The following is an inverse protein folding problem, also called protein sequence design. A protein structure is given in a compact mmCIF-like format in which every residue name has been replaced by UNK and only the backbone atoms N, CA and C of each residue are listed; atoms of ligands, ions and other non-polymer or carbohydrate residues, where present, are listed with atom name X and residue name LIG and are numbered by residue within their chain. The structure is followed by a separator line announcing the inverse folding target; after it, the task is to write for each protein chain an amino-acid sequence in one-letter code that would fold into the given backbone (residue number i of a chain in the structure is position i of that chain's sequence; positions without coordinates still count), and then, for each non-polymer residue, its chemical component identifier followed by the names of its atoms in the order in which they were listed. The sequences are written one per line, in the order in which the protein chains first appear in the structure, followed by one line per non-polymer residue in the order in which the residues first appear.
data_IF_180951679613
#
_entry.id   IF_180951679613
#
_cell.length_a   1.000
_cell.length_b   1.000
_cell.length_c   1.000
_cell.angle_alpha   90.00
_cell.angle_beta   90.00
_cell.angle_gamma   90.00
#
_symmetry.space_group_name_H-M   'P 1'
#
loop_
_entity.id
_entity.type
_entity.pdbx_description
1 polymer ?
#
# COMPACT_ATOMS: atom_id res chain seq x y z
N UNK A 1 -3.49 -36.38 -13.26
CA UNK A 1 -3.31 -35.20 -11.66
C UNK A 1 -2.28 -33.94 -11.93
N UNK A 2 -2.44 -32.96 -11.21
CA UNK A 2 -1.77 -31.52 -11.54
C UNK A 2 -0.46 -31.91 -10.63
N UNK A 3 1.21 -32.01 -11.25
CA UNK A 3 2.53 -32.06 -10.04
C UNK A 3 1.74 -31.35 -9.01
N UNK A 4 2.38 -32.23 -7.69
CA UNK A 4 2.13 -31.39 -6.62
C UNK A 4 2.75 -29.94 -6.83
N UNK A 5 2.14 -29.07 -6.27
CA UNK A 5 3.45 -27.64 -5.94
C UNK A 5 4.24 -27.51 -5.67
N UNK A 6 5.70 -26.68 -5.80
CA UNK A 6 7.13 -27.02 -5.84
C UNK A 6 7.31 -25.67 -4.60
N UNK A 7 6.39 -24.54 -4.81
CA UNK A 7 6.61 -23.20 -4.15
C UNK A 7 5.18 -22.87 -3.32
N UNK A 8 5.41 -22.53 -2.55
CA UNK A 8 4.50 -21.19 -1.86
C UNK A 8 4.75 -19.89 -2.38
N UNK A 9 3.89 -19.25 -2.82
CA UNK A 9 4.28 -17.64 -3.32
C UNK A 9 3.35 -17.33 -2.80
N UNK A 10 3.77 -15.67 -2.32
CA UNK A 10 3.23 -14.46 -1.73
C UNK A 10 2.89 -13.21 -2.31
N UNK A 11 2.25 -12.77 -2.90
CA UNK A 11 1.86 -11.61 -4.02
C UNK A 11 1.29 -10.61 -3.09
N UNK A 12 1.95 -9.28 -2.99
CA UNK A 12 1.73 -8.01 -2.34
C UNK A 12 1.00 -7.36 -3.35
N UNK A 13 -0.16 -7.30 -3.64
CA UNK A 13 -0.77 -6.34 -5.04
C UNK A 13 -1.34 -5.12 -4.60
N UNK A 14 -0.14 -4.71 -3.76
CA UNK A 14 -0.57 -3.36 -3.55
C UNK A 14 -1.02 -2.16 -4.02
N UNK A 15 -1.60 -0.87 -3.55
CA UNK A 15 -1.86 0.26 -4.38
C UNK A 15 -0.78 0.95 -4.82
N UNK A 16 0.53 1.49 -4.53
CA UNK A 16 1.39 2.06 -5.25
C UNK A 16 2.63 0.71 -5.61
N UNK A 17 3.16 0.02 -5.05
CA UNK A 17 3.67 -1.08 -5.48
C UNK A 17 3.11 -2.71 -5.14
N UNK A 18 3.49 -3.39 -6.20
CA UNK A 18 3.76 -4.94 -5.55
C UNK A 18 4.72 -5.55 -5.55
N UNK A 19 4.55 -6.93 -4.52
CA UNK A 19 5.97 -7.73 -3.78
C UNK A 19 5.48 -8.81 -4.40
N UNK A 20 6.55 -9.53 -4.83
CA UNK A 20 6.67 -11.18 -4.84
C UNK A 20 7.71 -11.99 -3.57
N UNK A 21 7.33 -12.31 -2.85
CA UNK A 21 7.41 -13.65 -1.92
C UNK A 21 7.92 -15.03 -2.35
N UNK A 22 8.74 -15.97 -1.96
CA UNK A 22 8.43 -17.25 -2.24
C UNK A 22 9.26 -17.93 -1.84
N UNK A 23 8.95 -19.35 -1.84
CA UNK A 23 9.47 -20.38 -0.58
C UNK A 23 9.23 -22.20 -1.16
N UNK A 24 10.45 -22.90 -1.36
CA UNK A 24 10.21 -24.23 -1.49
C UNK A 24 9.62 -24.64 -0.42
N UNK A 25 8.26 -25.42 -0.95
CA UNK A 25 7.11 -25.75 0.50
C UNK A 25 8.31 -26.81 1.31
N UNK A 26 9.42 -26.88 1.22
CA UNK A 26 10.21 -28.42 2.00
C UNK A 26 10.93 -27.46 3.16
N UNK A 27 11.11 -26.18 2.77
CA UNK A 27 12.73 -25.39 3.29
C UNK A 27 12.33 -24.28 4.20
N UNK A 28 11.16 -23.81 4.33
CA UNK A 28 10.80 -22.25 5.06
C UNK A 28 11.87 -21.36 4.74
N UNK A 29 12.25 -21.56 3.85
CA UNK A 29 13.15 -20.21 3.46
C UNK A 29 12.52 -19.56 1.96
N UNK A 30 12.22 -17.81 3.08
CA UNK A 30 11.59 -17.18 2.07
C UNK A 30 12.66 -16.18 1.68
N UNK A 31 12.61 -16.25 0.18
CA UNK A 31 13.34 -15.34 -0.26
C UNK A 31 12.42 -13.98 -1.36
N UNK A 32 12.60 -13.01 -1.32
CA UNK A 32 12.22 -12.30 -2.72
C UNK A 32 12.33 -12.42 -3.69
N UNK A 33 11.34 -12.33 -4.53
CA UNK A 33 11.62 -12.56 -6.09
C UNK A 33 12.09 -11.18 -6.82
N UNK A 34 13.21 -10.91 -7.50
CA UNK A 34 13.08 -10.05 -8.22
C UNK A 34 12.65 -9.89 -9.85
N UNK A 35 11.80 -8.72 -9.52
CA UNK A 35 10.50 -8.68 -10.70
C UNK A 35 11.66 -8.20 -11.79
N UNK A 36 11.32 -8.93 -12.99
CA UNK A 36 11.74 -8.22 -14.24
C UNK A 36 11.20 -7.79 -14.80
N UNK A 37 11.15 -5.86 -14.82
CA UNK A 37 10.24 -4.94 -15.78
C UNK A 37 10.85 -3.72 -16.99
N UNK A 38 10.42 -3.39 -17.46
CA UNK A 38 11.04 -1.95 -18.04
C UNK A 38 11.81 -1.13 -17.36
N UNK A 39 12.50 -0.41 -17.27
CA UNK A 39 13.18 0.77 -16.43
C UNK A 39 13.18 1.65 -17.62
N UNK A 40 13.82 1.82 -19.00
CA UNK A 40 13.45 2.79 -19.87
C UNK A 40 12.89 1.78 -21.08
N UNK A 41 13.25 2.77 -22.10
CA UNK A 41 12.81 2.69 -23.72
C UNK A 41 13.62 1.15 -23.99
N UNK A 42 13.17 0.10 -23.89
CA UNK A 42 14.15 -1.09 -24.59
C UNK A 42 14.97 -1.56 -23.46
N UNK A 43 14.69 -0.76 -22.27
CA UNK A 43 15.63 -1.53 -21.34
C UNK A 43 15.19 -2.35 -20.38
N UNK A 44 15.67 -3.57 -19.60
CA UNK A 44 15.16 -4.12 -19.13
C UNK A 44 15.70 -4.80 -17.34
N UNK A 45 15.07 -4.21 -16.27
CA UNK A 45 16.02 -4.68 -15.23
C UNK A 45 15.39 -5.47 -14.05
N UNK A 46 15.45 -6.01 -13.00
CA UNK A 46 14.61 -6.56 -12.32
C UNK A 46 15.19 -5.56 -10.88
N UNK A 47 13.68 -5.68 -10.39
CA UNK A 47 13.73 -4.89 -8.72
C UNK A 47 12.80 -5.66 -8.09
N UNK A 48 12.98 -5.93 -6.99
CA UNK A 48 11.97 -6.45 -5.81
C UNK A 48 10.81 -5.78 -5.59
N UNK A 49 10.65 -4.34 -6.24
CA UNK A 49 9.34 -4.32 -6.12
C UNK A 49 8.85 -3.44 -7.83
N UNK A 50 7.54 -4.04 -8.06
CA UNK A 50 6.91 -3.62 -9.38
C UNK A 50 5.91 -2.20 -8.75
N UNK A 51 6.41 -1.17 -9.54
CA UNK A 51 5.16 0.16 -9.44
C UNK A 51 3.97 -0.30 -10.11
N UNK A 52 2.96 -0.37 -9.43
CA UNK A 52 1.43 -0.55 -9.41
C UNK A 52 0.77 0.52 -10.69
N UNK A 53 1.29 0.63 -11.77
CA UNK A 53 1.30 1.59 -12.41
C UNK A 53 1.17 0.96 -14.26
N UNK A 54 -0.03 1.29 -14.93
CA UNK A 54 -0.36 0.78 -15.96
C UNK A 54 -0.37 2.17 -17.30
N UNK A 55 0.49 2.17 -17.69
CA UNK A 55 0.73 3.12 -18.79
C UNK A 55 0.04 2.90 -19.98
N UNK A 56 -1.02 3.48 -21.02
CA UNK A 56 -1.58 3.27 -21.85
C UNK A 56 -1.07 3.98 -23.24
N UNK A 57 -0.02 3.52 -24.42
CA UNK A 57 0.65 4.62 -24.85
C UNK A 57 -0.50 4.91 -26.27
N UNK A 58 -0.20 6.11 -26.96
CA UNK A 58 -0.79 6.12 -27.85
C UNK A 58 -0.72 5.67 -28.99
N UNK A 59 -1.31 4.92 -29.92
CA UNK A 59 -0.46 4.11 -31.36
C UNK A 59 0.02 4.77 -31.77
N UNK A 60 1.56 3.88 -32.00
CA UNK A 60 3.07 3.71 -32.57
C UNK A 60 3.33 5.06 -31.72
N UNK A 61 3.10 5.28 -30.26
CA UNK A 61 4.00 6.26 -29.63
C UNK A 61 5.28 5.60 -29.18
N UNK A 62 5.48 4.10 -28.67
CA UNK A 62 6.81 3.13 -28.58
C UNK A 62 6.62 1.73 -29.99
N UNK A 63 7.93 1.78 -30.30
CA UNK A 63 8.38 -0.07 -31.05
C UNK A 63 8.26 -0.94 -30.42
N UNK A 64 7.56 -1.85 -30.84
CA UNK A 64 7.77 -3.48 -29.51
C UNK A 64 8.81 -3.57 -29.42
N UNK A 65 10.75 -3.17 -30.19
CA UNK A 65 11.82 -3.26 -29.33
C UNK A 65 11.60 -2.35 -28.24
N UNK A 66 10.81 -1.20 -28.35
CA UNK A 66 11.06 -0.64 -27.17
C UNK A 66 10.04 -0.78 -25.45
N UNK A 67 9.64 -2.02 -26.03
CA UNK A 67 8.68 -2.49 -25.08
C UNK A 67 9.09 -4.12 -24.68
N UNK A 68 9.87 -4.28 -25.46
CA UNK A 68 10.27 -5.87 -25.58
C UNK A 68 11.01 -5.83 -23.69
N UNK A 69 9.85 -7.44 -23.20
CA UNK A 69 9.94 -7.41 -21.97
C UNK A 69 10.56 -9.51 -22.34
N UNK A 70 11.14 -9.87 -21.18
CA UNK A 70 11.73 -11.23 -21.47
C UNK A 70 10.94 -12.25 -21.98
N UNK A 71 9.34 -11.84 -22.26
CA UNK A 71 8.23 -12.79 -22.47
C UNK A 71 7.81 -12.28 -23.77
N UNK A 72 8.65 -11.05 -24.45
CA UNK A 72 7.87 -10.75 -25.31
C UNK A 72 7.71 -8.99 -25.57
N UNK A 73 7.50 -8.61 -26.14
CA UNK A 73 6.26 -6.90 -26.54
C UNK A 73 5.39 -7.31 -25.45
N UNK A 74 4.76 -6.12 -25.08
CA UNK A 74 3.35 -5.75 -24.60
C UNK A 74 2.31 -4.33 -25.01
N UNK A 75 1.61 -4.69 -25.12
CA UNK A 75 0.68 -3.89 -25.56
C UNK A 75 0.89 -2.12 -24.57
N UNK A 76 0.64 -2.68 -23.59
CA UNK A 76 0.51 -1.62 -22.27
C UNK A 76 1.85 -1.96 -21.74
N UNK A 77 2.50 -0.73 -20.84
CA UNK A 77 3.59 -1.06 -20.27
C UNK A 77 3.03 -0.74 -18.65
N UNK A 78 3.89 -1.93 -17.80
CA UNK A 78 3.51 -1.86 -16.02
C UNK A 78 5.15 -1.82 -15.75
N UNK A 79 4.81 -1.11 -14.41
CA UNK A 79 6.10 -0.62 -13.46
C UNK A 79 6.70 0.08 -13.47
N UNK A 80 7.74 0.20 -13.39
CA UNK A 80 9.02 1.67 -13.72
C UNK A 80 8.65 2.38 -14.70
N UNK A 81 8.92 1.88 -15.75
CA UNK A 81 8.82 2.75 -16.97
C UNK A 81 7.55 3.62 -17.12
N UNK A 82 6.51 2.69 -16.92
CA UNK A 82 4.73 3.20 -16.66
C UNK A 82 5.11 4.31 -15.58
N UNK A 83 5.79 4.21 -14.31
CA UNK A 83 5.85 5.43 -13.24
C UNK A 83 6.07 6.33 -14.28
N UNK A 84 7.25 6.27 -14.65
CA UNK A 84 8.53 7.72 -15.38
C UNK A 84 7.53 8.20 -16.89
N UNK A 85 6.51 7.38 -17.44
CA UNK A 85 6.20 7.90 -18.60
C UNK A 85 4.55 9.04 -18.11
N UNK A 86 4.33 8.50 -17.32
CA UNK A 86 3.03 8.88 -16.56
C UNK A 86 3.84 10.31 -15.80
N UNK A 87 4.54 10.56 -16.11
CA UNK A 87 4.72 11.74 -15.15
C UNK A 87 4.93 12.79 -15.97
N UNK A 88 5.55 12.31 -17.24
CA UNK A 88 5.17 12.96 -18.52
C UNK A 88 3.72 13.22 -19.34
N UNK A 89 2.77 12.35 -18.78
CA UNK A 89 1.78 12.19 -19.45
C UNK A 89 0.62 11.43 -18.57
N UNK A 90 0.23 11.69 -17.18
CA UNK A 90 -0.25 11.58 -16.57
C UNK A 90 -1.77 11.21 -16.80
N UNK A 91 -2.19 12.01 -17.55
CA UNK A 91 -3.69 11.43 -18.58
C UNK A 91 -3.68 10.05 -19.40
N UNK A 92 -2.66 9.35 -18.90
CA UNK A 92 -2.31 7.93 -19.22
C UNK A 92 -2.16 6.88 -18.92
N UNK A 93 -1.49 7.23 -17.59
CA UNK A 93 -1.13 7.05 -16.34
C UNK A 93 -2.29 6.33 -15.69
N UNK A 94 -2.83 5.11 -15.00
CA UNK A 94 -3.65 3.90 -14.42
C UNK A 94 -2.36 4.19 -13.57
N UNK A 95 -3.34 4.66 -11.74
CA UNK A 95 -2.53 4.80 -10.63
C UNK A 95 -3.73 4.63 -9.74
N UNK A 96 -2.76 3.75 -8.39
CA UNK A 96 -4.04 3.93 -7.10
C UNK A 96 -5.34 2.54 -7.73
N UNK A 97 -5.63 1.44 -8.55
CA UNK A 97 -6.31 0.67 -9.28
C UNK A 97 -7.41 -0.16 -8.20
N UNK A 98 -6.16 -0.69 -7.11
CA UNK A 98 -6.63 -1.33 -5.98
C UNK A 98 -7.45 -0.38 -4.78
N UNK A 99 -7.32 0.89 -4.82
CA UNK A 99 -8.36 1.76 -3.96
C UNK A 99 -9.88 1.76 -4.58
N UNK A 100 -9.64 1.73 -6.00
CA UNK A 100 -10.86 1.99 -7.16
C UNK A 100 -11.31 0.64 -6.80
N UNK A 101 -10.26 -0.34 -6.72
CA UNK A 101 -11.52 -1.69 -6.51
C UNK A 101 -12.20 -1.81 -4.81
N UNK A 102 -11.54 -1.59 -3.97
CA UNK A 102 -12.24 -1.17 -2.88
C UNK A 102 -13.35 0.03 -3.21
N UNK A 103 -13.93 0.97 -4.07
CA UNK A 103 -14.74 1.55 -4.11
C UNK A 103 -16.03 0.99 -4.52
N UNK A 104 -16.44 0.98 -3.48
CA UNK A 104 -18.44 0.81 -3.75
C UNK A 104 -19.29 1.33 -4.50
N UNK A 105 -18.63 3.19 -4.54
CA UNK A 105 -19.55 3.91 -4.76
C UNK A 105 -19.41 3.82 -6.45
N UNK A 106 -18.79 3.54 -7.64
CA UNK A 106 -18.24 3.49 -8.69
C UNK A 106 -18.07 1.89 -8.99
N UNK A 107 -18.99 1.94 -10.71
CA UNK A 107 -18.14 0.70 -11.37
C UNK A 107 -17.09 0.16 -11.70
N UNK A 108 -16.69 -0.70 -10.74
CA UNK A 108 -15.46 -1.07 -10.94
C UNK A 108 -14.98 -2.16 -11.90
N UNK A 109 -16.04 -2.19 -13.02
CA UNK A 109 -15.39 -2.85 -14.04
C UNK A 109 -16.05 -1.81 -15.69
N UNK A 110 -16.27 -0.57 -14.86
CA UNK A 110 -16.11 0.34 -16.09
C UNK A 110 -14.83 1.27 -16.96
N UNK A 111 -14.61 1.38 -17.45
CA UNK A 111 -13.26 1.92 -18.03
C UNK A 111 -13.25 3.57 -17.33
N UNK A 112 -13.22 3.63 -15.75
CA UNK A 112 -13.06 4.83 -15.40
C UNK A 112 -11.40 5.49 -15.11
N UNK A 113 -10.45 4.70 -15.55
CA UNK A 113 -8.81 4.84 -15.18
C UNK A 113 -8.56 5.40 -16.33
N UNK A 114 -7.64 6.18 -16.89
CA UNK A 114 -7.38 6.87 -15.60
C UNK A 114 -8.33 8.09 -15.54
N UNK A 115 -8.53 8.54 -14.17
CA UNK A 115 -9.88 9.29 -13.15
C UNK A 115 -9.71 10.43 -14.26
N UNK A 116 -8.81 10.82 -14.34
CA UNK A 116 -9.02 12.51 -14.74
C UNK A 116 -8.44 12.53 -16.25
N UNK A 117 -8.17 11.73 -16.88
CA UNK A 117 -7.89 12.01 -18.15
C UNK A 117 -9.14 12.12 -18.85
N UNK A 118 -9.27 13.01 -20.64
CA UNK A 118 -10.25 13.30 -21.02
C UNK A 118 -10.79 12.32 -21.92
N UNK A 119 -12.17 12.54 -22.19
CA UNK A 119 -13.41 11.07 -22.54
C UNK A 119 -12.62 10.77 -24.05
N UNK A 120 -11.64 11.53 -24.44
CA UNK A 120 -10.55 10.97 -26.31
C UNK A 120 -9.43 9.75 -25.56
N UNK A 121 -9.00 9.87 -24.29
CA UNK A 121 -8.15 9.30 -23.64
C UNK A 121 -8.34 7.96 -23.57
N UNK A 122 -7.94 6.79 -24.31
CA UNK A 122 -8.19 5.32 -23.47
C UNK A 122 -8.19 5.05 -22.35
N UNK A 123 -9.08 4.38 -21.81
CA UNK A 123 -9.81 4.04 -20.26
C UNK A 123 -10.00 2.66 -20.03
N UNK A 124 -9.31 1.87 -18.96
CA UNK A 124 -9.39 0.60 -18.54
C UNK A 124 -10.31 0.99 -16.70
N UNK A 125 -11.01 -0.28 -16.50
CA UNK A 125 -11.51 -0.33 -15.37
C UNK A 125 -10.25 -0.81 -13.63
N UNK A 126 -10.57 -0.86 -13.27
CA UNK A 126 -9.93 -0.69 -11.94
C UNK A 126 -9.75 -2.45 -11.80
N UNK A 127 -10.26 -3.56 -12.11
CA UNK A 127 -10.34 -4.74 -12.41
C UNK A 127 -9.19 -5.24 -13.36
N UNK A 128 -9.49 -4.84 -14.30
CA UNK A 128 -8.48 -4.99 -16.01
C UNK A 128 -7.31 -3.79 -15.71
N UNK A 129 -6.54 -3.07 -14.77
CA UNK A 129 -5.50 -2.61 -14.01
C UNK A 129 -4.89 -3.76 -13.32
N UNK A 130 -5.97 -4.49 -12.52
CA UNK A 130 -5.53 -5.53 -11.47
C UNK A 130 -5.12 -7.14 -12.57
N UNK A 131 -5.77 -6.73 -13.50
CA UNK A 131 -5.48 -8.45 -14.36
C UNK A 131 -3.95 -7.65 -14.80
N UNK A 132 -3.84 -6.57 -15.34
CA UNK A 132 -2.49 -6.15 -16.18
C UNK A 132 -1.08 -6.58 -15.12
N UNK A 133 -1.13 -6.29 -13.84
CA UNK A 133 -0.70 -6.06 -12.78
C UNK A 133 -0.35 -7.80 -12.51
N UNK A 134 -1.16 -8.25 -12.33
CA UNK A 134 -0.84 -9.95 -12.13
C UNK A 134 -0.50 -10.66 -13.41
N UNK A 135 -1.12 -10.25 -14.38
CA UNK A 135 -0.66 -10.56 -15.31
C UNK A 135 0.95 -10.65 -15.50
N UNK A 136 1.66 -9.39 -15.79
CA UNK A 136 3.01 -8.97 -15.42
C UNK A 136 3.63 -10.00 -14.51
N UNK A 137 3.41 -9.95 -13.49
CA UNK A 137 3.67 -11.10 -11.96
C UNK A 137 4.03 -12.17 -12.64
N UNK A 138 2.91 -12.92 -12.76
CA UNK A 138 2.73 -14.42 -13.60
C UNK A 138 3.91 -14.48 -15.05
N UNK A 139 3.88 -13.42 -16.05
CA UNK A 139 4.76 -13.71 -16.90
C UNK A 139 6.65 -13.57 -16.44
N UNK A 140 6.60 -12.65 -15.42
CA UNK A 140 7.76 -12.54 -15.16
C UNK A 140 8.16 -14.06 -14.55
N UNK A 141 7.34 -14.03 -13.75
CA UNK A 141 7.48 -15.71 -12.67
C UNK A 141 8.01 -16.84 -14.02
N UNK A 142 7.10 -16.82 -14.91
CA UNK A 142 7.11 -18.08 -15.33
C UNK A 142 8.35 -17.75 -16.60
N UNK A 143 9.12 -16.77 -16.77
CA UNK A 143 9.87 -16.45 -17.67
C UNK A 143 11.28 -17.32 -16.72
N UNK A 144 11.43 -16.84 -15.36
CA UNK A 144 12.28 -17.38 -14.09
C UNK A 144 12.03 -18.24 -13.87
N UNK A 145 11.63 -19.01 -14.05
CA UNK A 145 10.64 -20.84 -13.24
C UNK A 145 10.46 -21.71 -14.56
N UNK A 146 10.75 -21.86 -15.48
CA UNK A 146 10.39 -22.65 -16.79
C UNK A 146 9.65 -24.15 -16.44
N UNK A 147 10.38 -24.38 -15.56
CA UNK A 147 9.70 -25.85 -14.93
C UNK A 147 8.71 -25.66 -13.49
N UNK A 148 8.30 -24.88 -13.20
CA UNK A 148 7.21 -24.53 -11.95
C UNK A 148 6.58 -23.19 -12.14
N UNK A 149 5.51 -22.65 -13.02
CA UNK A 149 4.83 -21.97 -13.45
C UNK A 149 3.85 -21.89 -12.70
N UNK A 150 3.82 -20.25 -12.22
CA UNK A 150 2.99 -19.86 -11.09
C UNK A 150 1.60 -19.95 -10.86
N UNK A 151 1.20 -20.66 -11.74
CA UNK A 151 -0.59 -21.40 -11.84
C UNK A 151 -0.53 -22.67 -11.34
N UNK A 152 0.91 -23.29 -11.08
CA UNK A 152 0.64 -24.43 -10.56
C UNK A 152 1.13 -24.25 -9.07
N UNK A 153 1.31 -23.28 -8.74
CA UNK A 153 2.16 -23.36 -7.43
C UNK A 153 0.57 -22.89 -6.38
N UNK A 154 1.25 -22.88 -5.15
CA UNK A 154 0.12 -22.42 -4.39
C UNK A 154 0.46 -20.65 -4.10
N UNK A 155 -0.77 -19.64 -4.47
CA UNK A 155 -0.81 -18.30 -4.70
C UNK A 155 -1.16 -18.20 -3.95
N UNK A 156 -0.65 -17.10 -2.56
CA UNK A 156 -1.70 -16.30 -1.58
C UNK A 156 -1.32 -14.54 -2.31
N UNK A 157 -2.77 -13.90 -2.52
CA UNK A 157 -2.85 -12.83 -2.74
C UNK A 157 -2.88 -11.83 -1.87
N UNK A 158 -2.83 -10.69 -1.29
CA UNK A 158 -2.91 -10.40 -0.25
C UNK A 158 -4.03 -9.17 -0.62
N UNK A 159 -4.60 -8.49 0.62
CA UNK A 159 -6.23 -7.50 -0.04
C UNK A 159 -5.94 -6.90 1.52
N UNK A 160 -6.70 -5.59 1.56
CA UNK A 160 -6.71 -4.77 2.97
C UNK A 160 -7.79 -5.50 3.72
N UNK A 161 -7.77 -5.50 4.85
CA UNK A 161 -8.76 -5.83 5.70
C UNK A 161 -9.71 -5.05 5.56
N UNK A 162 -10.18 -4.18 5.10
CA UNK A 162 -11.08 -3.41 5.51
C UNK A 162 -11.82 -3.68 3.52
N UNK A 163 -11.76 -4.58 2.86
CA UNK A 163 -12.30 -5.36 1.83
C UNK A 163 -13.29 -5.15 1.88
N UNK A 164 -14.52 -5.12 1.01
CA UNK A 164 -15.64 -5.88 1.03
C UNK A 164 -15.93 -6.75 0.30
N UNK A 165 -16.87 -7.63 0.58
CA UNK A 165 -16.71 -9.44 -0.43
C UNK A 165 -16.88 -9.11 -1.74
N UNK A 166 -17.34 -8.11 -2.55
CA UNK A 166 -17.61 -7.64 -4.01
C UNK A 166 -15.97 -7.70 -4.29
N UNK A 167 -15.14 -6.74 -3.93
CA UNK A 167 -13.66 -6.32 -3.89
C UNK A 167 -12.90 -7.47 -3.79
N UNK A 168 -13.26 -8.20 -2.69
CA UNK A 168 -12.47 -9.60 -2.30
C UNK A 168 -12.64 -10.51 -3.88
N UNK A 169 -14.06 -10.93 -4.29
CA UNK A 169 -14.26 -11.48 -5.53
C UNK A 169 -13.58 -11.03 -6.61
N UNK A 170 -14.10 -9.87 -6.85
CA UNK A 170 -12.86 -9.42 -8.49
C UNK A 170 -11.62 -9.04 -7.80
N UNK A 171 -10.67 -9.30 -7.08
CA UNK A 171 -9.75 -9.87 -6.46
C UNK A 171 -9.25 -10.99 -7.18
N UNK A 172 -10.10 -12.19 -6.65
CA UNK A 172 -10.00 -13.25 -7.22
C UNK A 172 -10.44 -13.71 -8.82
N UNK A 173 -11.40 -13.25 -8.74
CA UNK A 173 -11.54 -13.00 -11.07
C UNK A 173 -10.57 -12.38 -11.50
N UNK A 174 -10.01 -11.36 -11.06
CA UNK A 174 -8.69 -10.68 -11.81
C UNK A 174 -7.63 -11.43 -11.84
N UNK A 175 -7.06 -12.14 -10.92
CA UNK A 175 -5.82 -13.55 -10.58
C UNK A 175 -6.59 -14.06 -11.89
N UNK A 176 -7.82 -15.32 -11.58
CA UNK A 176 -8.23 -16.22 -12.67
C UNK A 176 -8.16 -15.30 -13.99
N UNK A 177 -8.43 -14.15 -14.55
CA UNK A 177 -8.63 -13.37 -15.69
C UNK A 177 -6.82 -13.48 -16.05
N UNK A 178 -5.93 -13.22 -14.97
CA UNK A 178 -4.08 -13.37 -15.40
C UNK A 178 -3.60 -14.13 -15.46
N UNK A 179 -4.42 -15.43 -15.60
CA UNK A 179 -3.82 -17.46 -15.71
C UNK A 179 -3.90 -17.88 -14.36
N UNK A 180 -4.18 -17.29 -13.34
CA UNK A 180 -3.97 -17.50 -11.85
C UNK A 180 -5.26 -18.17 -11.38
N UNK A 181 -6.05 -19.28 -11.89
CA UNK A 181 -7.10 -19.61 -11.19
C UNK A 181 -7.38 -20.08 -9.45
N UNK A 182 -6.64 -20.54 -8.93
CA UNK A 182 -6.18 -20.62 -7.85
C UNK A 182 -5.56 -19.56 -6.60
N UNK A 183 -6.16 -18.95 -6.49
CA UNK A 183 -5.65 -17.71 -5.36
C UNK A 183 -6.34 -17.91 -4.30
N UNK A 184 -5.25 -18.02 -2.90
CA UNK A 184 -6.33 -17.27 -1.70
C UNK A 184 -6.02 -16.13 -1.27
N UNK A 185 -6.73 -15.49 -0.73
CA UNK A 185 -6.81 -14.19 0.06
C UNK A 185 -5.89 -14.25 1.42
N UNK A 186 -5.59 -13.15 1.64
CA UNK A 186 -4.94 -12.71 2.76
C UNK A 186 -5.20 -11.48 3.36
N UNK A 187 -5.40 -10.82 4.45
CA UNK A 187 -5.62 -9.74 4.74
C UNK A 187 -4.21 -9.34 5.04
N UNK A 188 -3.99 -7.85 4.55
CA UNK A 188 -2.66 -7.21 4.70
C UNK A 188 -1.71 -7.09 5.80
N UNK A 189 -2.52 -6.53 7.02
CA UNK A 189 -2.11 -6.51 8.43
C UNK A 189 -1.86 -7.77 9.00
N UNK A 190 -2.39 -9.08 8.85
CA UNK A 190 -2.37 -10.50 9.09
C UNK A 190 -1.09 -11.16 8.27
N UNK A 191 -0.85 -10.54 6.95
CA UNK A 191 0.66 -10.89 6.46
C UNK A 191 1.92 -10.10 6.81
N UNK A 192 1.58 -8.84 7.41
CA UNK A 192 2.41 -7.91 8.14
C UNK A 192 2.87 -8.79 9.40
N UNK A 193 1.77 -9.52 10.00
CA UNK A 193 2.20 -10.26 11.29
C UNK A 193 2.70 -11.17 11.10
N UNK A 194 2.64 -11.91 10.44
CA UNK A 194 2.95 -13.07 9.64
C UNK A 194 4.75 -12.85 9.65
N UNK A 195 4.87 -12.14 8.69
CA UNK A 195 5.78 -11.55 8.37
C UNK A 195 6.85 -11.08 9.87
N UNK A 196 6.22 -10.43 10.44
CA UNK A 196 7.50 -10.46 11.81
C UNK A 196 7.35 -11.96 12.80
N UNK A 197 6.44 -12.29 12.73
CA UNK A 197 6.58 -13.76 13.56
C UNK A 197 8.16 -14.63 12.72
N UNK A 198 7.90 -14.54 11.67
CA UNK A 198 9.13 -15.86 10.84
C UNK A 198 10.44 -14.83 10.84
N UNK A 199 10.21 -13.37 10.83
CA UNK A 199 11.39 -12.69 11.19
C UNK A 199 12.14 -13.14 12.75
N UNK A 200 11.39 -13.32 13.71
CA UNK A 200 11.22 -13.22 14.90
C UNK A 200 11.07 -14.79 15.70
N UNK A 201 11.18 -15.78 15.11
CA UNK A 201 10.67 -17.07 15.38
C UNK A 201 11.72 -16.99 16.92
N UNK A 202 12.75 -17.33 16.92
CA UNK A 202 13.34 -18.03 17.74
C UNK A 202 13.03 -16.83 19.55
N UNK A 203 13.13 -15.53 19.10
CA UNK A 203 13.08 -14.58 20.64
C UNK A 203 11.31 -14.24 20.37
N UNK A 204 10.41 -14.71 19.54
CA UNK A 204 8.75 -14.39 19.52
C UNK A 204 7.99 -14.57 21.16
N UNK A 205 8.10 -15.80 22.09
CA UNK A 205 8.20 -15.90 23.36
C UNK A 205 8.76 -14.78 24.17
N UNK A 206 9.76 -14.28 24.00
CA UNK A 206 10.21 -13.16 24.90
C UNK A 206 9.65 -11.87 24.36
N UNK A 207 9.88 -11.81 23.31
CA UNK A 207 8.96 -10.50 22.59
C UNK A 207 7.52 -10.60 23.01
N UNK A 208 6.82 -11.43 22.97
CA UNK A 208 5.56 -11.28 23.44
C UNK A 208 5.10 -11.45 24.69
N UNK A 209 6.12 -12.13 25.34
CA UNK A 209 5.92 -12.32 27.04
C UNK A 209 5.01 -11.49 27.59
N UNK A 210 4.22 -11.63 28.48
CA UNK A 210 3.24 -10.46 28.92
C UNK A 210 1.87 -9.99 28.49
N UNK A 211 2.21 -9.93 26.96
CA UNK A 211 1.53 -8.91 26.38
C UNK A 211 -0.01 -9.61 26.01
N UNK A 212 -1.15 -8.95 26.15
CA UNK A 212 -2.58 -9.62 26.26
C UNK A 212 -2.87 -9.21 24.83
N UNK A 213 -2.60 -7.31 24.26
CA UNK A 213 -3.03 -7.12 23.03
C UNK A 213 -1.97 -6.63 22.31
N UNK A 214 -1.76 -6.59 20.72
CA UNK A 214 -1.18 -5.70 19.56
C UNK A 214 -2.07 -5.64 19.00
N UNK A 215 -1.60 -4.04 18.63
CA UNK A 215 -2.22 -3.07 17.72
C UNK A 215 -1.06 -3.37 16.01
N UNK A 216 -2.17 -3.40 15.52
CA UNK A 216 -1.36 -3.57 13.99
C UNK A 216 -1.83 -1.68 13.44
N UNK A 217 -1.07 -1.20 13.07
CA UNK A 217 -1.22 -0.34 11.89
C UNK A 217 -0.77 -0.26 10.61
N UNK A 218 -1.55 -0.46 9.90
CA UNK A 218 -0.74 -0.60 8.47
C UNK A 218 -1.50 0.08 7.58
N UNK A 219 -0.40 1.51 7.36
CA UNK A 219 -0.51 2.69 6.24
C UNK A 219 -0.07 2.50 4.72
N UNK A 220 -0.40 2.33 4.17
CA UNK A 220 -0.01 1.68 2.76
C UNK A 220 -0.18 3.05 2.07
N UNK A 221 -0.36 2.85 0.58
CA UNK A 221 -0.41 4.17 -0.55
C UNK A 221 -1.77 4.88 -0.72
N UNK A 222 -2.57 4.02 -0.24
CA UNK A 222 -4.10 3.99 -0.39
C UNK A 222 -5.04 3.85 0.60
N UNK A 223 -4.58 3.27 1.87
CA UNK A 223 -5.70 2.91 2.77
C UNK A 223 -4.88 3.00 3.72
N UNK A 224 -5.46 2.92 4.96
CA UNK A 224 -4.86 2.81 6.57
C UNK A 224 -6.22 1.43 6.99
N UNK A 225 -5.28 0.19 7.65
CA UNK A 225 -5.82 -0.71 7.93
C UNK A 225 -5.48 -0.86 9.46
N UNK A 226 -6.45 -1.27 10.49
CA UNK A 226 -6.15 -1.55 11.74
C UNK A 226 -6.97 -2.49 12.29
N UNK A 227 -5.79 -3.35 12.92
CA UNK A 227 -5.80 -4.73 13.66
C UNK A 227 -5.65 -4.71 14.44
N UNK A 228 -6.62 -5.68 16.13
CA UNK A 228 -6.13 -5.85 16.76
C UNK A 228 -5.66 -7.44 16.95
N UNK A 229 -5.27 -7.70 17.45
CA UNK A 229 -4.58 -9.24 17.62
C UNK A 229 -4.69 -9.27 19.26
N UNK A 230 -5.01 -10.64 19.95
CA UNK A 230 -4.66 -10.94 21.39
C UNK A 230 -4.07 -11.96 21.32
N UNK A 231 -2.99 -11.94 22.31
CA UNK A 231 -1.84 -12.86 22.82
C UNK A 231 -2.35 -14.03 23.55
N UNK A 232 -2.20 -15.19 23.84
CA UNK A 232 -2.77 -16.28 24.79
C UNK A 232 -0.99 -17.18 24.78
N UNK A 233 -1.20 -17.27 26.18
CA UNK A 233 -0.21 -18.24 26.66
C UNK A 233 -0.95 -19.91 25.86
N UNK A 234 -0.05 -20.07 24.92
CA UNK A 234 -0.08 -21.17 24.08
C UNK A 234 0.87 -22.34 24.86
N UNK A 235 0.34 -23.71 24.54
CA UNK A 235 1.31 -24.75 24.65
C UNK A 235 2.83 -24.86 24.75
N UNK A 236 3.89 -25.21 25.29
CA UNK A 236 5.24 -25.39 25.86
C UNK A 236 5.40 -24.09 25.10
N UNK A 237 5.01 -22.99 25.88
CA UNK A 237 5.73 -21.31 25.88
C UNK A 237 5.66 -20.99 24.78
N UNK A 238 4.69 -21.47 23.55
CA UNK A 238 4.42 -20.58 22.50
C UNK A 238 3.59 -19.72 22.58
N UNK A 239 3.56 -18.56 22.18
CA UNK A 239 2.07 -17.51 21.94
C UNK A 239 1.57 -17.80 21.01
N UNK A 240 0.07 -17.93 21.59
CA UNK A 240 -1.67 -18.42 20.62
C UNK A 240 -1.77 -17.00 19.93
N UNK A 241 -2.21 -16.89 18.71
CA UNK A 241 -2.59 -15.67 18.30
C UNK A 241 -3.70 -15.47 18.03
N UNK A 242 -4.65 -14.54 18.20
CA UNK A 242 -5.89 -14.13 17.23
C UNK A 242 -6.78 -13.21 17.32
N UNK A 243 -6.94 -12.49 16.03
CA UNK A 243 -7.74 -11.51 15.64
C UNK A 243 -8.47 -11.48 16.25
N UNK A 244 -9.08 -10.23 16.87
CA UNK A 244 -10.22 -9.76 17.96
C UNK A 244 -11.10 -8.75 17.66
N UNK A 245 -10.34 -8.30 16.36
CA UNK A 245 -10.55 -6.97 15.55
C UNK A 245 -10.26 -6.49 14.25
N UNK A 246 -11.31 -5.89 13.44
CA UNK A 246 -10.29 -5.09 12.30
C UNK A 246 -11.25 -3.63 12.20
N UNK A 247 -10.75 -3.01 11.63
CA UNK A 247 -10.77 -1.33 11.21
C UNK A 247 -12.19 -1.43 10.25
N UNK A 248 -12.66 -0.24 9.99
CA UNK A 248 -13.22 0.14 8.52
C UNK A 248 -12.64 0.31 7.27
N UNK A 249 -13.25 0.97 6.46
CA UNK A 249 -12.57 0.83 5.41
C UNK A 249 -12.14 2.48 5.06
N UNK A 250 -10.52 2.91 5.64
CA UNK A 250 -10.16 4.16 5.86
C UNK A 250 -9.23 4.69 4.38
N UNK A 251 -9.72 5.64 3.27
CA UNK A 251 -9.12 5.72 1.87
C UNK A 251 -8.08 6.77 2.66
N UNK A 252 -7.19 6.53 2.89
CA UNK A 252 -6.58 7.50 4.03
C UNK A 252 -5.00 6.99 3.73
N UNK A 253 -3.90 7.61 3.15
CA UNK A 253 -2.30 7.06 3.20
C UNK A 253 -1.52 7.81 2.30
N UNK A 254 -0.58 7.50 1.73
CA UNK A 254 0.35 8.33 0.76
C UNK A 254 -0.36 9.38 -0.54
N UNK A 255 -0.96 8.83 -1.07
CA UNK A 255 -2.14 9.44 -1.65
C UNK A 255 -2.43 10.68 -1.66
N UNK A 256 -3.08 10.53 -0.51
CA UNK A 256 -3.56 11.80 0.68
C UNK A 256 -2.68 13.16 0.73
N UNK A 257 -1.37 12.35 1.42
CA UNK A 257 0.11 13.05 1.78
C UNK A 257 0.24 13.58 0.33
N UNK A 258 0.08 13.19 -1.03
CA UNK A 258 0.50 13.54 -2.27
C UNK A 258 -0.51 15.03 -2.69
N UNK A 259 -1.51 14.55 -2.45
CA UNK A 259 -2.60 15.30 -2.64
C UNK A 259 -2.13 16.91 -1.93
N UNK A 260 -2.20 16.36 -0.64
CA UNK A 260 -2.32 17.89 0.43
C UNK A 260 -1.32 18.21 0.00
N UNK A 261 0.30 17.35 -0.21
CA UNK A 261 1.44 18.48 -1.32
C UNK A 261 1.51 19.53 -2.11
N UNK A 262 0.75 18.65 -3.23
CA UNK A 262 0.35 19.13 -4.54
C UNK A 262 -0.61 20.27 -3.96
N UNK A 263 -1.71 20.59 -3.47
CA UNK A 263 -2.50 21.75 -3.22
C UNK A 263 -1.44 23.06 -2.20
N UNK A 264 -0.71 22.82 -1.31
CA UNK A 264 0.32 23.28 -1.00
C UNK A 264 1.72 23.98 -1.85
N UNK A 265 1.65 23.42 -2.57
CA UNK A 265 2.98 23.37 -3.62
C UNK A 265 1.91 24.82 -5.01
N UNK A 266 0.83 24.09 -4.87
CA UNK A 266 -0.39 24.99 -5.89
C UNK A 266 -0.46 26.90 -4.72
N UNK A 267 -0.74 26.69 -4.11
CA UNK A 267 -0.95 27.66 -3.17
C UNK A 267 0.72 28.65 -2.85
N UNK A 268 1.33 28.01 -2.75
CA UNK A 268 3.01 28.67 -2.71
C UNK A 268 3.66 28.90 -4.04
N UNK A 269 3.45 28.38 -5.09
CA UNK A 269 3.65 29.13 -6.73
C UNK A 269 1.80 30.12 -6.92
N UNK A 270 1.76 30.95 -5.64
CA UNK A 270 0.71 31.67 -5.71
C UNK A 270 -0.41 31.18 -7.12
N UNK A 271 -0.82 30.00 -7.07
CA UNK A 271 -1.67 29.52 -8.35
C UNK A 271 -3.40 29.49 -7.80
N UNK A 272 -4.00 30.69 -8.19
CA UNK A 272 -5.39 30.43 -7.95
C UNK A 272 -6.45 29.96 -8.72
N UNK A 273 -7.48 29.51 -8.26
CA UNK A 273 -8.70 28.41 -9.01
C UNK A 273 -8.36 26.93 -8.92
N UNK A 274 -8.80 26.02 -9.74
CA UNK A 274 -8.63 24.55 -10.06
C UNK A 274 -8.46 24.68 -10.92
N UNK A 275 -6.90 23.57 -11.00
CA UNK A 275 -6.21 23.47 -12.17
C UNK A 275 -7.10 22.49 -13.17
N UNK A 276 -6.66 22.37 -14.09
CA UNK A 276 -7.25 21.64 -14.89
C UNK A 276 -6.90 20.20 -14.67
N UNK A 277 -7.85 19.42 -14.86
CA UNK A 277 -7.69 17.75 -14.58
C UNK A 277 -5.96 16.96 -14.84
N UNK A 278 -5.46 17.24 -15.82
CA UNK A 278 -4.08 17.27 -16.75
C UNK A 278 -2.74 17.90 -16.04
N UNK A 279 -3.30 19.38 -15.47
CA UNK A 279 -2.27 20.00 -14.62
C UNK A 279 -2.36 19.24 -13.09
N UNK A 280 -3.39 19.04 -12.51
CA UNK A 280 -3.36 18.23 -11.20
C UNK A 280 -3.17 17.30 -11.46
N UNK A 281 -3.26 16.47 -11.99
CA UNK A 281 -2.47 14.85 -12.30
C UNK A 281 -0.85 15.18 -12.28
N UNK A 282 -0.39 15.91 -13.05
CA UNK A 282 1.20 16.50 -13.03
C UNK A 282 1.48 16.79 -12.09
N UNK A 283 0.64 17.97 -11.20
CA UNK A 283 1.17 18.31 -9.53
C UNK A 283 1.55 16.85 -8.73
N UNK A 284 0.22 16.25 -8.55
CA UNK A 284 0.30 14.80 -7.93
C UNK A 284 1.66 14.32 -8.18
N UNK A 285 1.69 13.81 -9.05
CA UNK A 285 2.93 13.41 -9.54
C UNK A 285 4.60 13.92 -8.82
N UNK A 286 4.80 15.21 -9.66
CA UNK A 286 5.63 15.83 -8.55
C UNK A 286 5.70 15.96 -7.34
N UNK A 287 4.59 16.05 -6.34
CA UNK A 287 4.31 16.34 -5.09
C UNK A 287 4.72 14.56 -4.37
N UNK A 288 4.80 13.48 -5.55
CA UNK A 288 4.72 12.21 -4.74
C UNK A 288 6.31 12.23 -5.15
N UNK A 289 6.81 12.46 -6.30
CA UNK A 289 8.50 12.76 -6.21
C UNK A 289 9.06 12.79 -5.35
N UNK A 290 8.76 14.37 -5.17
CA UNK A 290 9.26 15.59 -3.92
C UNK A 290 9.00 14.89 -2.72
N UNK A 291 7.83 14.42 -1.95
CA UNK A 291 8.00 13.71 -1.10
C UNK A 291 8.72 12.52 -0.91
N UNK A 292 8.55 11.31 -1.51
CA UNK A 292 9.67 9.93 -1.58
C UNK A 292 11.19 11.28 -1.67
N UNK A 293 11.71 11.58 -1.91
CA UNK A 293 12.82 11.95 -2.02
C UNK A 293 13.29 13.00 -0.63
N UNK A 294 12.52 14.11 -0.17
CA UNK A 294 12.65 14.52 0.97
C UNK A 294 12.21 13.90 2.50
N UNK A 295 12.00 13.02 2.11
CA UNK A 295 12.06 11.83 3.57
C UNK A 295 13.00 10.64 3.21
N UNK A 296 13.69 10.52 2.37
CA UNK A 296 14.59 9.78 2.01
C UNK A 296 15.96 10.10 3.29
N UNK A 297 16.28 8.77 3.49
CA UNK A 297 17.53 9.23 5.11
C UNK A 297 18.65 10.24 4.03
N UNK A 298 18.88 9.92 2.70
CA UNK A 298 19.71 10.95 2.44
C UNK A 298 19.31 12.18 1.57
N UNK A 299 18.10 12.48 2.05
CA UNK A 299 17.23 13.43 1.62
C UNK A 299 18.08 14.89 1.29
N UNK A 300 18.18 15.83 0.17
CA UNK A 300 18.49 17.18 0.18
C UNK A 300 17.41 18.18 0.63
N UNK A 301 18.19 19.33 1.57
CA UNK A 301 17.47 20.33 1.94
C UNK A 301 16.24 20.76 1.17
N UNK A 302 16.69 20.67 0.14
CA UNK A 302 15.12 21.43 -0.67
C UNK A 302 15.18 20.89 -2.05
N UNK A 303 14.20 20.84 -2.85
CA UNK A 303 13.62 20.16 -4.31
C UNK A 303 12.71 21.34 -5.10
N UNK A 304 13.22 21.83 -6.22
CA UNK A 304 12.23 22.66 -7.13
C UNK A 304 11.70 21.71 -7.81
N UNK A 305 9.86 22.32 -7.85
CA UNK A 305 9.14 21.30 -8.38
C UNK A 305 8.63 22.54 -9.64
N UNK A 306 8.56 22.31 -10.48
CA UNK A 306 7.98 23.31 -11.68
C UNK A 306 6.34 22.44 -12.19
N UNK A 307 5.62 23.71 -12.11
CA UNK A 307 4.22 23.95 -12.20
C UNK A 307 3.96 24.34 -13.80
N UNK A 308 3.39 23.55 -14.92
CA UNK A 308 3.30 24.34 -15.88
C UNK A 308 1.53 24.52 -16.19
N UNK A 309 1.38 25.25 -16.94
CA UNK A 309 0.03 25.85 -16.96
C UNK A 309 -0.32 26.40 -18.98
N UNK A 310 -1.40 24.94 -18.91
CA UNK A 310 -1.93 25.10 -20.18
C UNK A 310 -2.19 26.91 -20.16
N UNK A 311 -2.25 26.72 -21.91
CA UNK A 311 -2.74 28.73 -22.09
C UNK A 311 -2.41 30.10 -21.77
N UNK A 312 -1.07 30.10 -20.73
CA UNK A 312 -0.46 31.36 -20.66
C UNK A 312 0.67 31.41 -22.00
N UNK A 313 0.58 32.89 -22.90
CA UNK A 313 1.13 33.33 -23.51
C UNK A 313 2.59 32.86 -23.57
N UNK A 314 3.40 32.15 -24.59
CA UNK A 314 5.21 30.91 -24.62
C UNK A 314 5.82 31.15 -24.31
N UNK A 315 6.56 32.51 -22.93
CA UNK A 315 6.98 32.79 -22.00
C UNK A 315 6.51 33.07 -20.98
N UNK A 316 6.25 32.41 -20.02
CA UNK A 316 5.54 32.67 -18.75
C UNK A 316 5.01 31.80 -17.99
N UNK A 317 4.46 30.69 -18.07
CA UNK A 317 3.59 29.38 -17.94
C UNK A 317 4.14 28.60 -16.85
N UNK A 318 5.50 28.65 -16.84
CA UNK A 318 5.94 27.67 -15.81
C UNK A 318 6.11 28.58 -14.72
N UNK A 319 5.70 28.04 -13.32
CA UNK A 319 6.54 28.71 -12.50
C UNK A 319 7.28 27.53 -11.41
N UNK A 320 8.36 27.70 -10.96
CA UNK A 320 9.18 26.66 -10.28
C UNK A 320 9.09 27.45 -8.61
N UNK A 321 8.94 26.51 -7.55
CA UNK A 321 9.04 26.80 -6.44
C UNK A 321 9.78 25.84 -5.60
N UNK A 322 10.91 26.18 -4.74
CA UNK A 322 11.35 25.31 -3.68
C UNK A 322 10.04 25.09 -2.74
N UNK A 323 10.78 23.59 -2.61
CA UNK A 323 9.58 22.80 -1.38
C UNK A 323 11.13 21.92 -0.51
N UNK A 324 11.25 22.69 1.07
CA UNK A 324 11.81 22.19 1.48
C UNK A 324 11.60 21.26 2.62
N UNK A 325 12.72 20.18 2.66
CA UNK A 325 12.54 18.88 4.00
C UNK A 325 11.77 19.31 5.25
N UNK A 326 11.90 20.29 5.69
CA UNK A 326 11.18 20.80 6.93
C UNK A 326 9.57 21.00 6.38
N UNK A 327 9.37 21.91 5.10
CA UNK A 327 7.64 21.94 4.59
C UNK A 327 7.32 20.78 4.87
N UNK A 328 8.18 20.12 4.36
CA UNK A 328 7.06 18.38 3.98
C UNK A 328 6.85 18.01 5.35
N UNK A 329 7.79 17.64 6.18
CA UNK A 329 7.73 17.39 7.73
C UNK A 329 7.12 17.89 8.38
N UNK A 330 6.86 19.13 8.52
CA UNK A 330 6.01 20.19 9.12
C UNK A 330 4.12 19.35 8.52
N UNK A 331 3.83 19.58 7.30
CA UNK A 331 3.13 19.69 6.76
C UNK A 331 2.30 18.26 6.90
N UNK A 332 2.95 16.78 6.72
CA UNK A 332 2.89 15.34 6.65
C UNK A 332 2.78 14.91 8.39
N UNK A 333 3.46 15.51 9.12
CA UNK A 333 3.69 15.21 10.67
C UNK A 333 2.57 15.63 11.12
N UNK A 334 2.31 17.35 10.72
CA UNK A 334 1.17 17.69 11.30
C UNK A 334 -0.09 17.98 11.13
N UNK A 335 -0.24 17.46 9.81
CA UNK A 335 -1.38 16.76 8.85
C UNK A 335 -2.09 15.56 9.19
N UNK A 336 -1.37 14.92 9.00
CA UNK A 336 -1.87 13.52 9.46
C UNK A 336 -1.63 12.53 9.99
N UNK A 337 -0.22 12.62 11.46
CA UNK A 337 0.15 12.24 12.14
C UNK A 337 0.23 13.32 13.64
N UNK A 338 -0.79 14.03 13.81
CA UNK A 338 -0.65 14.65 14.80
C UNK A 338 -0.58 14.28 16.12
N UNK A 339 0.12 15.01 16.94
CA UNK A 339 0.29 14.07 18.66
C UNK A 339 -1.36 14.63 19.12
N UNK A 340 -2.37 14.14 19.17
CA UNK A 340 -3.24 14.15 19.44
C UNK A 340 -3.85 13.93 20.95
N UNK A 341 -5.16 14.33 22.03
CA UNK A 341 -5.43 13.88 23.05
C UNK A 341 -6.03 12.41 22.55
N UNK A 342 -5.68 11.53 23.75
CA UNK A 342 -6.71 10.29 23.95
C UNK A 342 -8.85 10.23 23.50
N UNK A 343 -9.51 11.34 23.79
CA UNK A 343 -10.43 11.65 23.52
C UNK A 343 -10.71 12.36 22.16
N UNK A 344 -9.79 12.58 21.61
CA UNK A 344 -10.00 13.32 20.12
C UNK A 344 -9.79 11.73 18.88
N UNK A 345 -11.40 11.94 18.78
CA UNK A 345 -11.94 11.06 17.01
C UNK A 345 -12.32 11.28 16.41
N UNK A 346 -11.53 10.36 15.21
CA UNK A 346 -12.13 10.78 13.59
C UNK A 346 -13.81 11.03 13.54
N UNK A 347 -14.12 12.35 12.91
CA UNK A 347 -15.61 12.77 12.72
C UNK A 347 -15.91 12.02 11.92
N UNK A 348 -17.00 11.44 11.63
CA UNK A 348 -17.93 10.55 10.79
C UNK A 348 -18.51 11.30 10.38
N UNK A 349 -18.26 12.09 9.25
CA UNK A 349 -19.74 13.03 8.32
C UNK A 349 -20.02 12.14 7.61
N UNK A 350 -21.41 11.85 7.60
CA UNK A 350 -21.68 11.31 6.34
C UNK A 350 -21.74 11.60 5.26
N UNK A 351 -20.92 11.07 4.34
CA UNK A 351 -20.80 12.21 2.77
C UNK A 351 -22.34 12.16 2.26
N UNK A 352 -22.70 13.55 2.20
CA UNK A 352 -24.17 13.91 0.96
C UNK A 352 -23.59 13.49 -0.39
N UNK A 353 -24.43 13.51 -0.94
CA UNK A 353 -24.18 13.33 -2.23
C UNK A 353 -23.19 13.42 -2.97
N UNK A 354 -22.59 12.22 -3.36
CA UNK A 354 -20.73 12.25 -3.24
C UNK A 354 -20.20 12.98 -4.65
N UNK A 355 -19.14 13.92 -4.25
CA UNK A 355 -17.99 14.09 -5.19
C UNK A 355 -17.52 12.67 -6.28
N UNK A 356 -17.55 13.41 -7.44
CA UNK A 356 -16.71 12.28 -8.63
C UNK A 356 -15.60 12.12 -8.03
N UNK A 357 -15.39 11.16 -7.59
CA UNK A 357 -13.93 10.40 -7.03
C UNK A 357 -13.73 9.47 -6.24
N UNK A 358 -12.53 9.59 -5.95
CA UNK A 358 -12.05 8.73 -4.67
C UNK A 358 -12.88 8.60 -3.15
N UNK A 359 -13.27 8.40 -2.35
CA UNK A 359 -13.88 8.65 -0.79
C UNK A 359 -12.83 8.86 0.53
N UNK A 360 -12.09 9.63 0.33
CA UNK A 360 -10.95 9.85 0.79
C UNK A 360 -11.59 10.51 2.06
N UNK A 361 -11.28 10.02 2.98
CA UNK A 361 -11.47 10.33 4.93
C UNK A 361 -11.61 12.09 4.52
N UNK A 362 -12.28 12.94 5.65
CA UNK A 362 -12.37 14.09 5.54
C UNK A 362 -11.62 14.57 6.87
N UNK A 363 -11.37 13.64 7.52
CA UNK A 363 -10.08 13.90 8.64
C UNK A 363 -8.93 13.18 8.23
N UNK A 364 -7.72 13.99 7.74
CA UNK A 364 -6.86 13.07 7.67
C UNK A 364 -5.54 12.50 8.54
N UNK A 365 -5.87 12.79 10.24
CA UNK A 365 -5.34 12.36 11.43
C UNK A 365 -5.02 11.00 11.44
N UNK A 366 -4.22 10.11 11.02
CA UNK A 366 -4.12 8.54 11.64
C UNK A 366 -4.68 8.77 12.98
N UNK A 367 -4.10 9.37 13.78
CA UNK A 367 -4.00 9.01 15.59
C UNK A 367 -5.28 8.85 16.09
N UNK A 368 -6.21 10.31 15.34
CA UNK A 368 -7.52 10.00 15.65
C UNK A 368 -8.40 8.58 14.99
N UNK A 369 -7.86 8.10 13.85
CA UNK A 369 -8.32 6.97 13.74
C UNK A 369 -8.36 5.67 13.75
N UNK A 370 -6.87 6.02 14.73
CA UNK A 370 -6.88 4.70 15.49
C UNK A 370 -7.52 4.74 17.07
N UNK A 371 -7.70 6.24 17.89
CA UNK A 371 -8.31 6.25 18.55
C UNK A 371 -9.82 6.23 18.22
N UNK A 372 -10.68 6.40 17.36
CA UNK A 372 -12.07 5.59 16.81
C UNK A 372 -11.44 4.09 17.19
N UNK A 373 -11.14 3.89 16.37
CA UNK A 373 -10.50 2.12 16.08
C UNK A 373 -10.64 1.70 17.60
N UNK A 374 -10.06 1.95 18.41
CA UNK A 374 -9.22 1.51 19.70
C UNK A 374 -11.03 1.64 20.33
N UNK A 375 -11.53 2.91 20.65
CA UNK A 375 -12.95 3.17 21.56
C UNK A 375 -13.81 1.95 20.74
N UNK A 376 -14.13 2.10 19.64
CA UNK A 376 -15.21 1.21 19.39
C UNK A 376 -15.16 -0.05 19.47
N UNK A 377 -13.85 -0.57 19.71
CA UNK A 377 -13.59 -2.15 20.03
C UNK A 377 -12.84 -2.48 21.27
N UNK A 378 -13.23 -1.39 22.57
CA UNK A 378 -13.13 -1.35 24.00
C UNK A 378 -13.47 -2.63 24.39
N UNK A 379 -14.47 -3.33 24.19
CA UNK A 379 -15.05 -4.45 24.76
C UNK A 379 -14.17 -5.78 24.30
N UNK A 380 -13.87 -5.45 23.02
CA UNK A 380 -13.27 -7.10 22.59
C UNK A 380 -11.76 -6.80 22.97
N UNK A 381 -10.81 -5.64 23.59
CA UNK A 381 -9.84 -5.46 23.83
C UNK A 381 -10.17 -5.89 25.10
N UNK A 382 -10.78 -5.65 26.33
CA UNK A 382 -11.16 -5.95 28.16
C UNK A 382 -11.01 -7.61 27.73
N UNK A 383 -12.01 -7.99 26.84
CA UNK A 383 -12.19 -9.45 26.99
C UNK A 383 -10.74 -10.09 26.30
N UNK A 384 -9.51 -9.74 25.36
CA UNK A 384 -8.42 -9.99 25.54
C UNK A 384 -7.21 -9.88 26.78
N UNK A 385 -8.07 -8.77 27.35
CA UNK A 385 -7.21 -8.80 28.55
C UNK A 385 -6.43 -7.40 28.70
N UNK A 386 -6.46 -6.42 28.09
CA UNK A 386 -6.05 -5.26 28.21
C UNK A 386 -6.88 -4.21 29.10
N UNK A 387 -5.81 -3.39 29.25
CA UNK A 387 -6.07 -1.97 30.46
C UNK A 387 -7.06 -1.37 29.62
N UNK A 388 -8.45 -0.77 29.37
CA UNK A 388 -8.89 0.57 29.33
C UNK A 388 -9.10 1.74 30.40
N UNK A 389 -8.65 2.68 29.78
CA UNK A 389 -8.26 3.94 30.10
C UNK A 389 -8.99 4.90 29.61
N UNK A 390 -10.39 5.52 30.20
CA UNK A 390 -11.32 6.37 29.69
C UNK A 390 -11.79 6.04 28.60
N UNK A 391 -12.11 4.50 28.29
CA UNK A 391 -12.37 3.76 27.15
C UNK A 391 -12.31 3.79 26.26
N UNK A 392 -10.39 4.11 26.53
CA UNK A 392 -9.30 3.71 25.37
C UNK A 392 -8.63 2.46 25.51
N UNK A 393 -8.48 1.10 25.07
CA UNK A 393 -7.68 0.62 25.22
C UNK A 393 -6.31 0.24 25.04
N UNK A 394 -5.53 0.38 26.26
CA UNK A 394 -4.35 0.24 25.91
C UNK A 394 -3.50 -1.11 25.32
N UNK A 395 -2.64 -0.87 23.93
CA UNK A 395 -2.30 -1.79 23.74
C UNK A 395 -0.79 -2.15 24.11
N UNK A 396 -0.29 -3.18 24.50
CA UNK A 396 1.13 -3.49 25.20
C UNK A 396 1.83 -3.58 24.21
N UNK A 397 1.62 -3.84 23.04
CA UNK A 397 2.13 -3.93 21.66
C UNK A 397 1.93 -2.93 20.44
N UNK A 398 2.29 -2.26 19.44
CA UNK A 398 2.29 -2.04 18.58
C UNK A 398 3.30 -2.97 17.39
N UNK A 399 2.52 -2.73 16.38
CA UNK A 399 3.39 -3.49 15.00
C UNK A 399 2.95 -2.06 14.29
N UNK A 400 3.49 -1.10 12.94
CA UNK A 400 4.02 -0.72 11.72
C UNK A 400 4.14 -1.14 10.50
N UNK A 401 3.07 -1.30 10.03
CA UNK A 401 3.50 -1.79 8.80
C UNK A 401 2.94 -0.47 7.39
N UNK A 402 3.20 -0.64 5.92
CA UNK A 402 3.17 0.28 5.10
C UNK A 402 4.18 1.65 4.93
N UNK A 403 4.57 1.87 3.52
CA UNK A 403 5.20 2.25 2.82
C UNK A 403 5.47 4.11 3.61
N UNK A 404 4.00 4.45 4.33
CA UNK A 404 3.75 5.85 5.51
C UNK A 404 5.30 5.48 6.18
N UNK A 405 4.89 4.44 6.86
CA UNK A 405 6.23 4.43 7.99
C UNK A 405 7.24 3.88 7.56
N UNK A 406 7.82 4.16 6.12
CA UNK A 406 9.39 4.36 5.86
C UNK A 406 10.12 4.91 6.37
N UNK A 407 9.51 6.49 6.60
CA UNK A 407 10.23 7.40 7.51
C UNK A 407 10.17 7.37 8.44
N UNK A 408 11.43 7.19 9.73
CA UNK A 408 11.62 7.47 10.65
C UNK A 408 10.69 8.30 12.21
N UNK A 409 11.18 9.58 11.01
CA UNK A 409 9.94 10.53 11.58
C UNK A 409 8.20 10.42 11.98
N UNK A 410 7.99 9.86 11.08
CA UNK A 410 6.22 9.25 11.07
C UNK A 410 6.30 7.75 12.08
N UNK A 411 7.21 7.23 12.22
CA UNK A 411 6.82 6.23 13.39
C UNK A 411 7.14 6.80 14.80
N UNK A 412 8.41 7.75 15.15
CA UNK A 412 8.38 8.76 16.24
C UNK A 412 7.20 9.24 16.80
N UNK A 413 6.45 10.15 15.37
CA UNK A 413 5.65 10.76 15.86
C UNK A 413 4.14 10.13 16.18
N UNK A 414 3.76 8.70 15.79
CA UNK A 414 2.80 8.45 16.34
C UNK A 414 2.71 7.48 17.24
N UNK A 415 4.30 7.29 17.78
CA UNK A 415 4.36 6.73 19.42
C UNK A 415 4.69 7.82 19.99
N UNK A 416 4.62 8.90 19.66
CA UNK A 416 4.75 9.93 20.40
C UNK A 416 3.09 10.31 21.02
N UNK A 417 2.34 10.23 19.57
CA UNK A 417 1.08 10.36 20.35
C UNK A 417 0.38 9.54 21.06
N UNK A 418 0.81 8.15 20.68
CA UNK A 418 0.24 6.87 21.69
C UNK A 418 1.03 6.97 22.79
N UNK A 419 1.91 7.29 23.41
CA UNK A 419 2.52 7.99 24.34
C UNK A 419 2.23 8.82 24.97
N UNK A 420 1.92 10.18 24.53
CA UNK A 420 1.01 11.12 25.26
C UNK A 420 -0.70 10.71 25.68
N UNK A 421 -1.06 10.01 24.92
CA UNK A 421 -2.71 9.24 25.22
C UNK A 421 -2.45 8.19 26.22
N UNK A 422 -1.18 7.37 26.88
CA UNK A 422 -1.49 7.03 27.76
C UNK A 422 -0.52 6.90 29.42
N UNK A 423 0.20 8.45 28.95
CA UNK A 423 1.17 8.86 29.83
C UNK A 423 2.62 8.08 29.79
N UNK A 424 2.89 6.82 29.46
CA UNK A 424 3.39 6.00 29.21
C UNK A 424 3.85 5.58 27.25
N UNK A 425 5.42 5.02 26.76
CA UNK A 425 4.88 4.66 25.54
C UNK A 425 4.56 3.33 25.45
N UNK A 426 3.98 2.71 24.31
CA UNK A 426 3.75 1.70 24.00
C UNK A 426 4.62 1.17 23.38
N UNK A 427 5.11 0.04 23.72
CA UNK A 427 6.12 -0.79 22.75
C UNK A 427 6.21 -1.30 21.64
N UNK A 428 7.07 -0.82 20.36
CA UNK A 428 6.98 -1.16 19.46
C UNK A 428 8.07 -2.26 18.67
N UNK A 429 7.32 -3.53 18.14
CA UNK A 429 7.75 -4.49 17.92
C UNK A 429 8.69 -4.20 16.73
N UNK A 430 9.89 -4.54 16.78
CA UNK A 430 10.74 -3.86 15.38
C UNK A 430 10.29 -4.69 14.04
N UNK A 431 10.01 -3.55 13.24
CA UNK A 431 9.61 -4.44 12.08
C UNK A 431 10.45 -3.69 10.58
N UNK A 432 11.10 -4.40 10.07
CA UNK A 432 11.94 -4.06 8.62
C UNK A 432 11.36 -4.48 7.59
N UNK A 433 11.89 -3.60 6.59
CA UNK A 433 11.42 -4.03 5.08
C UNK A 433 9.96 -3.71 4.76
N UNK A 434 9.28 -3.11 5.32
CA UNK A 434 7.68 -2.64 5.38
C UNK A 434 7.55 -2.57 3.86
N UNK A 435 7.86 -2.16 3.16
CA UNK A 435 7.83 -2.46 1.64
C UNK A 435 7.78 -3.62 1.10
N UNK A 436 8.44 -4.72 1.49
CA UNK A 436 7.92 -6.55 1.27
C UNK A 436 7.47 -7.17 2.12
N UNK A 437 7.14 -6.85 3.25
CA UNK A 437 6.90 -7.25 4.60
C UNK A 437 5.45 -8.35 4.18
N UNK A 438 4.63 -7.22 3.68
CA UNK A 438 3.02 -8.16 3.10
C UNK A 438 3.26 -9.64 2.29
N UNK A 439 4.25 -9.53 1.46
CA UNK A 439 4.53 -10.69 0.45
C UNK A 439 5.03 -11.29 1.05
N UNK A 440 6.26 -11.17 1.62
CA UNK A 440 7.02 -12.61 2.69
C UNK A 440 5.98 -12.65 3.83
N UNK A 441 4.98 -12.21 4.39
CA UNK A 441 3.98 -13.08 5.16
C UNK A 441 2.93 -13.65 4.79
N UNK A 442 2.44 -13.28 3.31
CA UNK A 442 1.88 -14.08 2.49
C UNK A 442 2.15 -15.62 2.37
N UNK A 443 3.86 -15.80 1.98
CA UNK A 443 4.67 -16.81 1.63
C UNK A 443 4.68 -17.61 2.99
N UNK A 444 4.67 -16.70 4.32
CA UNK A 444 5.06 -17.37 5.50
C UNK A 444 3.73 -18.04 6.12
N UNK A 445 2.56 -17.37 5.64
CA UNK A 445 1.16 -18.01 6.02
C UNK A 445 0.78 -19.20 5.23
N UNK A 446 1.30 -19.08 4.10
CA UNK A 446 0.88 -20.55 3.27
C UNK A 446 2.26 -21.81 4.15
N UNK A 447 3.16 -21.34 4.28
CA UNK A 447 4.12 -22.42 5.03
C UNK A 447 3.54 -22.83 6.68
N UNK A 448 2.78 -21.98 6.98
CA UNK A 448 2.38 -22.34 8.15
C UNK A 448 1.01 -23.42 8.06
N UNK A 449 0.54 -22.99 7.13
CA UNK A 449 -0.89 -24.23 6.38
C UNK A 449 -0.14 -25.40 6.58
N UNK A 450 1.72 -25.60 6.32
CA UNK A 450 2.18 -26.89 5.32
C UNK A 450 2.42 -27.17 7.23
N UNK A 451 2.63 -26.74 8.31
CA UNK A 451 3.29 -26.93 9.62
C UNK A 451 5.02 -26.35 9.38
N UNK A 452 4.98 -25.95 8.49
CA UNK A 452 6.76 -25.16 8.63
C UNK A 452 6.70 -23.45 8.90
N UNK A 453 5.47 -23.51 9.08
CA UNK A 453 5.83 -21.66 9.94
C UNK A 453 4.54 -22.41 11.42
N UNK A 454 4.55 -21.15 12.08
CA UNK A 454 3.95 -20.60 13.37
C UNK A 454 2.34 -19.89 12.46
N UNK A 455 1.55 -20.88 12.57
CA UNK A 455 -0.05 -20.49 12.67
C UNK A 455 -1.00 -19.33 13.31
N UNK A 456 -1.65 -18.40 13.15
CA UNK A 456 -2.04 -17.21 13.79
C UNK A 456 -3.68 -17.17 13.95
#
# INVERSE_FOLDING_TARGET
MSEPSRFVVGIDLGTTHCAVAYSPIDRADVQLFEIPQLVAAGETATRRLLPSFLYLPADGEFTDAQRLLPWGPEPEIVGEWAREQGASTPVRLVASAKSWICHGGVDRRAPILPWEAPEAIPKVSPFTASVRYLAHLRAAWDAAHPNAPLAEQEVVVTVPASFDGVANELTVEAAAAAGLPRVRLLEEPQAAFYDFIGAHEADLPTLLAGARLVLVVDVGGGTTDLTLVRVRAGKEGAPELERVAVGGHLMLGGDNMDAALAHHLQQKAGIGGRLDPTEWARLVQAARRAKETLLADDAPAEIKVSIQRRGSRLIGGTRTVSLTADEVSTLLLDGFVPVTGRDEVAERRRAGLTTLGLPYVTDPAIPRHVNAFLRRHAEAARAAGAEVIDGLPRPDLLLLNGGVFTPPALIERLQAAMAHWYGAPVTLLAHTALDVAVARGAARFALARHGLSRAI
#
